data_IF_462015583074
#
_entry.id   IF_462015583074
#
_cell.length_a   1.000
_cell.length_b   1.000
_cell.length_c   1.000
_cell.angle_alpha   90.00
_cell.angle_beta   90.00
_cell.angle_gamma   90.00
#
_symmetry.space_group_name_H-M   'P 1'
#
loop_
_entity.id
_entity.type
_entity.pdbx_description
1 polymer ?
#
# COMPACT_ATOMS: atom_id res chain seq x y z
N UNK A 1 5.12 -8.53 1.60
CA UNK A 1 6.53 -7.92 1.67
C UNK A 1 6.58 -6.94 2.89
N UNK A 2 7.43 -7.46 3.43
CA UNK A 2 7.71 -6.28 5.09
C UNK A 2 7.44 -5.16 4.88
N UNK A 3 7.08 -4.12 5.63
CA UNK A 3 7.30 -2.85 5.56
C UNK A 3 7.45 -2.54 6.67
N UNK A 4 8.70 -1.23 6.72
CA UNK A 4 9.13 -0.58 7.52
C UNK A 4 8.50 0.89 8.11
N UNK A 5 8.10 1.42 9.23
CA UNK A 5 7.74 2.70 9.66
C UNK A 5 8.64 3.14 9.42
N UNK A 6 8.37 4.62 9.11
CA UNK A 6 9.46 5.84 9.18
C UNK A 6 9.78 5.76 10.85
N UNK A 7 8.58 5.86 11.64
CA UNK A 7 9.49 5.91 13.36
C UNK A 7 10.61 5.01 13.41
N UNK A 8 10.80 3.72 13.33
CA UNK A 8 11.49 3.10 12.97
C UNK A 8 12.90 3.36 11.95
N UNK A 9 12.62 3.83 10.82
CA UNK A 9 13.66 4.29 10.01
C UNK A 9 14.25 4.92 10.11
N UNK A 10 13.66 6.42 10.98
CA UNK A 10 14.50 7.73 10.93
C UNK A 10 15.89 7.92 11.90
N UNK A 11 14.95 7.16 13.12
CA UNK A 11 16.34 7.28 13.97
C UNK A 11 17.72 6.37 13.76
N UNK A 12 17.18 5.15 13.32
CA UNK A 12 18.05 4.00 12.22
C UNK A 12 19.15 4.73 11.25
N UNK A 13 18.21 5.32 10.97
CA UNK A 13 19.31 6.33 9.43
C UNK A 13 20.05 7.53 10.18
N UNK A 14 19.91 8.07 11.30
CA UNK A 14 20.35 9.07 11.87
C UNK A 14 21.44 8.32 12.82
N UNK A 15 21.27 7.14 13.31
CA UNK A 15 22.49 6.33 13.98
C UNK A 15 23.36 5.71 13.27
N UNK A 16 23.42 5.22 11.76
CA UNK A 16 24.10 5.14 10.52
C UNK A 16 24.80 6.36 10.04
N UNK A 17 24.42 7.58 10.08
CA UNK A 17 25.42 8.37 9.48
C UNK A 17 25.94 9.00 11.42
N UNK A 18 25.53 8.74 12.34
CA UNK A 18 26.05 9.43 13.53
C UNK A 18 25.68 10.59 13.92
N UNK A 19 24.14 10.79 13.51
CA UNK A 19 23.52 12.14 13.14
C UNK A 19 22.53 11.57 14.51
N UNK A 20 22.07 10.75 15.23
CA UNK A 20 21.42 10.34 16.28
C UNK A 20 21.87 10.53 18.16
N UNK A 21 21.52 11.79 18.77
CA UNK A 21 21.90 11.41 19.69
C UNK A 21 21.49 10.51 21.35
N UNK A 22 19.81 10.65 20.82
CA UNK A 22 19.27 9.42 22.05
C UNK A 22 17.74 9.65 21.77
N UNK A 23 17.32 8.53 22.50
CA UNK A 23 15.57 8.85 23.05
C UNK A 23 15.73 8.67 24.41
N UNK A 24 14.93 9.69 24.90
CA UNK A 24 14.48 9.88 26.39
C UNK A 24 13.07 10.03 26.85
N UNK A 25 12.45 10.23 27.88
CA UNK A 25 11.20 10.18 28.47
C UNK A 25 11.03 11.54 28.86
N UNK A 26 9.98 12.34 28.78
CA UNK A 26 9.66 13.40 29.41
C UNK A 26 9.49 13.00 31.01
N UNK A 27 9.82 13.83 31.96
CA UNK A 27 9.61 13.33 33.64
C UNK A 27 9.00 14.63 34.09
N UNK A 28 8.28 15.44 33.15
CA UNK A 28 7.05 16.17 33.32
C UNK A 28 5.83 16.26 32.64
N UNK A 29 4.51 16.45 33.21
CA UNK A 29 3.52 16.83 31.79
C UNK A 29 4.19 17.89 30.73
N UNK A 30 4.19 17.83 29.44
CA UNK A 30 4.25 18.92 28.55
C UNK A 30 3.13 19.75 28.45
N UNK A 31 3.57 21.26 29.15
CA UNK A 31 1.96 22.33 29.42
C UNK A 31 2.35 23.14 27.83
N UNK A 32 1.40 24.26 28.03
CA UNK A 32 1.54 24.81 26.99
C UNK A 32 2.23 25.97 26.78
N UNK A 33 3.85 25.49 26.59
CA UNK A 33 5.03 25.93 27.05
C UNK A 33 6.06 25.23 25.78
N UNK A 34 7.43 26.32 25.57
CA UNK A 34 8.90 25.75 24.55
C UNK A 34 9.41 24.74 25.55
N UNK A 35 9.10 24.28 26.69
CA UNK A 35 10.22 23.23 27.64
C UNK A 35 9.82 21.95 27.92
N UNK A 36 11.08 21.14 26.98
CA UNK A 36 10.55 19.94 27.43
C UNK A 36 11.29 18.95 28.88
N UNK A 37 11.28 18.69 30.09
CA UNK A 37 11.61 18.31 30.82
C UNK A 37 12.28 17.18 31.08
N UNK A 38 13.29 16.29 30.78
CA UNK A 38 13.59 15.18 31.15
C UNK A 38 15.24 15.07 32.36
N UNK A 39 14.65 14.16 33.30
CA UNK A 39 15.84 13.76 34.04
C UNK A 39 16.64 12.91 33.86
N UNK A 40 16.15 12.08 32.56
CA UNK A 40 16.90 11.24 32.03
C UNK A 40 18.29 11.82 31.39
N UNK A 41 18.16 13.20 31.18
CA UNK A 41 19.33 13.91 30.26
C UNK A 41 20.48 14.33 30.85
N UNK A 42 19.60 14.25 32.24
CA UNK A 42 20.92 14.47 33.66
C UNK A 42 22.21 13.46 33.52
N UNK A 43 21.34 12.34 33.27
CA UNK A 43 22.69 11.18 33.41
C UNK A 43 23.85 10.87 32.36
N UNK A 44 23.56 12.03 31.43
CA UNK A 44 24.76 11.72 30.23
C UNK A 44 25.02 13.37 29.67
N UNK A 45 24.69 14.51 29.91
CA UNK A 45 24.45 16.03 29.32
C UNK A 45 24.36 16.54 30.94
N UNK A 46 25.44 16.46 31.88
CA UNK A 46 25.24 17.20 33.40
C UNK A 46 25.60 19.21 32.61
N UNK A 47 26.41 19.16 31.56
CA UNK A 47 26.80 20.78 31.26
C UNK A 47 25.95 21.49 30.57
N UNK A 48 25.25 22.52 31.39
CA UNK A 48 24.87 23.65 30.69
C UNK A 48 25.03 23.60 28.90
N UNK A 49 24.21 24.00 28.14
CA UNK A 49 24.35 24.80 26.93
C UNK A 49 24.81 23.28 25.15
N UNK A 50 25.02 22.22 26.26
CA UNK A 50 25.64 21.13 25.87
C UNK A 50 25.24 20.57 24.31
N UNK A 51 23.63 20.20 24.43
CA UNK A 51 22.54 20.25 23.59
C UNK A 51 21.81 21.42 22.78
N UNK A 52 23.08 22.36 23.00
CA UNK A 52 22.56 23.29 21.86
C UNK A 52 22.38 23.30 20.57
N UNK A 53 21.49 23.60 19.97
CA UNK A 53 21.40 23.86 18.20
C UNK A 53 21.30 22.60 17.69
N UNK A 54 21.14 21.52 18.94
CA UNK A 54 20.52 19.77 18.13
C UNK A 54 18.82 20.40 17.98
N UNK A 55 18.30 19.14 17.32
CA UNK A 55 17.03 19.04 17.51
C UNK A 55 16.26 17.95 18.42
N UNK A 56 15.34 18.27 18.85
CA UNK A 56 13.86 17.56 19.57
C UNK A 56 13.16 17.13 18.74
N UNK A 57 12.16 15.71 18.54
CA UNK A 57 11.68 15.55 17.72
C UNK A 57 10.73 14.54 18.68
N UNK A 58 9.16 15.12 18.96
CA UNK A 58 8.66 14.63 20.12
C UNK A 58 7.48 13.36 19.67
N UNK A 59 7.70 12.32 20.17
CA UNK A 59 6.72 11.55 19.90
C UNK A 59 5.59 11.11 21.09
N UNK A 60 4.65 12.22 20.71
CA UNK A 60 3.56 12.38 21.70
C UNK A 60 2.54 11.83 20.91
N UNK A 61 1.06 12.14 21.65
CA UNK A 61 -0.46 12.18 21.26
C UNK A 61 -0.34 13.56 20.20
N UNK A 62 -0.89 14.90 21.25
CA UNK A 62 -1.10 16.18 20.66
C UNK A 62 0.12 16.69 19.78
N UNK A 63 1.79 16.51 19.95
CA UNK A 63 2.79 16.99 19.98
C UNK A 63 3.42 15.75 18.37
N UNK A 64 2.69 14.78 18.04
CA UNK A 64 3.30 13.52 17.41
C UNK A 64 4.47 14.49 16.35
N UNK A 65 5.23 13.74 16.04
CA UNK A 65 6.27 14.47 14.97
C UNK A 65 6.71 15.44 15.14
N UNK A 66 6.17 16.03 16.31
CA UNK A 66 6.89 17.82 15.89
C UNK A 66 8.48 18.14 15.85
N UNK A 67 8.85 18.66 15.26
CA UNK A 67 10.30 18.97 15.52
C UNK A 67 10.92 20.37 15.63
N UNK A 68 11.49 20.63 17.03
CA UNK A 68 11.81 22.11 16.98
C UNK A 68 13.85 21.81 17.38
N UNK A 69 14.33 23.23 17.28
CA UNK A 69 15.71 23.05 17.83
C UNK A 69 15.62 23.40 19.11
N UNK A 70 16.38 23.14 19.47
CA UNK A 70 16.97 23.09 21.27
C UNK A 70 18.08 24.63 21.16
N UNK A 71 17.00 25.54 22.03
CA UNK A 71 17.82 26.85 22.30
C UNK A 71 19.17 26.68 23.31
N UNK A 72 18.29 25.97 24.05
CA UNK A 72 19.09 26.46 25.28
C UNK A 72 18.74 25.06 26.27
N UNK A 73 19.91 24.56 26.99
CA UNK A 73 19.33 23.16 27.91
C UNK A 73 20.35 23.43 29.19
N UNK A 74 19.74 23.06 30.16
CA UNK A 74 19.99 23.50 31.73
C UNK A 74 20.45 21.74 32.57
N UNK A 75 21.73 21.57 32.20
CA UNK A 75 22.50 20.34 32.68
C UNK A 75 21.79 20.04 34.16
N UNK A 76 21.48 20.51 34.85
CA UNK A 76 21.18 20.76 36.41
C UNK A 76 19.55 20.00 36.83
N UNK A 77 18.94 20.23 35.17
CA UNK A 77 17.39 19.94 35.45
C UNK A 77 16.85 18.87 34.29
N UNK A 78 17.76 18.91 33.63
CA UNK A 78 17.81 18.48 31.94
C UNK A 78 16.44 18.66 31.63
N UNK A 79 16.37 20.04 32.09
CA UNK A 79 15.34 20.82 30.86
C UNK A 79 16.09 21.51 29.64
N UNK A 80 15.15 21.43 28.00
CA UNK A 80 15.46 21.98 26.95
C UNK A 80 14.59 22.78 26.32
N UNK A 81 15.05 23.92 26.70
CA UNK A 81 14.25 25.18 25.89
C UNK A 81 14.23 25.18 24.32
N UNK A 82 12.97 25.03 23.56
CA UNK A 82 12.94 24.51 22.13
C UNK A 82 12.17 25.94 21.73
N UNK A 83 12.90 26.73 20.44
CA UNK A 83 13.11 27.19 19.47
C UNK A 83 11.29 27.52 18.66
N UNK A 84 10.31 28.01 18.69
CA UNK A 84 9.09 28.36 18.45
C UNK A 84 8.05 28.43 19.44
N UNK A 85 6.77 28.41 18.54
CA UNK A 85 5.23 28.31 19.03
C UNK A 85 5.30 27.26 20.19
N UNK A 86 4.54 27.52 21.47
CA UNK A 86 4.41 26.78 22.47
C UNK A 86 4.18 25.45 22.02
N UNK A 87 4.53 24.33 22.94
CA UNK A 87 3.49 23.02 22.49
C UNK A 87 2.04 22.91 22.93
N UNK A 88 1.55 22.39 22.47
CA UNK A 88 0.21 21.59 22.98
C UNK A 88 0.73 21.02 24.71
N UNK A 89 -0.72 21.36 25.27
CA UNK A 89 -0.33 20.39 26.16
C UNK A 89 -0.80 19.06 26.83
N UNK A 90 0.18 17.83 26.84
CA UNK A 90 0.22 16.61 27.39
C UNK A 90 0.37 16.11 28.48
N UNK A 91 -0.66 15.22 28.78
CA UNK A 91 -0.47 14.34 30.02
C UNK A 91 0.49 13.26 29.97
N UNK A 92 0.78 13.06 31.24
CA UNK A 92 1.71 11.75 31.32
C UNK A 92 3.69 11.90 30.55
N UNK A 93 4.16 10.44 30.90
CA UNK A 93 5.70 10.78 30.10
C UNK A 93 5.35 10.70 28.72
N UNK A 94 6.22 11.68 28.35
CA UNK A 94 6.00 11.58 26.37
C UNK A 94 7.66 11.13 26.18
N UNK A 95 7.73 10.32 24.89
CA UNK A 95 8.85 10.13 24.47
C UNK A 95 9.26 10.99 23.60
N UNK A 96 11.08 11.11 23.56
CA UNK A 96 11.65 12.00 22.37
C UNK A 96 12.57 11.67 21.81
N UNK A 97 13.10 12.32 20.88
CA UNK A 97 14.28 11.72 20.66
C UNK A 97 15.61 13.05 19.79
N UNK A 98 16.50 12.78 20.19
CA UNK A 98 17.64 14.09 19.61
C UNK A 98 18.09 13.69 18.71
N UNK A 99 18.49 14.64 17.74
CA UNK A 99 19.26 14.51 16.49
C UNK A 99 20.20 16.00 16.19
N UNK A 100 21.37 15.79 15.70
CA UNK A 100 22.51 16.55 15.21
C UNK A 100 21.89 17.51 14.10
N UNK A 101 20.93 16.93 13.20
CA UNK A 101 19.98 17.34 11.97
C UNK A 101 19.14 18.10 12.38
N UNK A 102 18.55 18.71 11.73
CA UNK A 102 16.78 18.40 11.12
C UNK A 102 16.08 17.19 10.80
N UNK A 103 15.42 16.56 11.72
CA UNK A 103 14.73 15.04 11.14
C UNK A 103 14.04 15.88 9.64
N UNK A 104 13.16 16.75 9.29
CA UNK A 104 12.89 16.90 7.95
C UNK A 104 13.75 16.74 6.97
N UNK A 105 14.91 16.94 7.51
CA UNK A 105 15.50 16.73 6.08
C UNK A 105 16.26 15.41 5.96
N UNK A 106 16.20 15.31 7.15
CA UNK A 106 16.72 13.42 7.08
C UNK A 106 15.56 12.84 6.11
N UNK A 107 14.73 12.76 6.26
CA UNK A 107 12.87 12.21 6.19
C UNK A 107 13.20 12.97 4.13
N UNK A 108 13.51 13.85 3.97
CA UNK A 108 13.18 14.15 2.60
C UNK A 108 14.66 13.66 1.99
N UNK A 109 15.58 13.47 2.16
CA UNK A 109 16.66 12.45 1.61
C UNK A 109 16.75 10.96 2.11
N UNK A 110 15.46 10.56 3.01
CA UNK A 110 15.02 9.55 2.91
C UNK A 110 14.19 9.15 1.48
N UNK A 111 13.13 9.76 1.38
CA UNK A 111 12.47 10.01 0.26
C UNK A 111 12.93 10.21 -1.24
N UNK A 112 13.90 11.03 -1.14
CA UNK A 112 15.24 11.25 -2.64
C UNK A 112 15.66 9.75 -2.70
N UNK A 113 16.37 9.41 -1.95
CA UNK A 113 16.99 8.09 -1.85
C UNK A 113 16.12 7.09 -2.46
N UNK A 114 15.14 7.00 -2.12
CA UNK A 114 14.15 5.87 -2.88
C UNK A 114 14.24 6.00 -4.48
N UNK A 115 14.03 7.59 -4.94
CA UNK A 115 14.05 7.27 -6.64
C UNK A 115 15.66 7.19 -7.22
N UNK A 116 16.59 7.73 -6.12
CA UNK A 116 17.81 7.31 -6.98
C UNK A 116 18.34 5.69 -6.80
N UNK A 117 17.96 5.19 -5.42
CA UNK A 117 18.20 3.58 -5.91
C UNK A 117 17.39 3.07 -6.97
N UNK A 118 16.41 3.30 -7.47
CA UNK A 118 15.34 2.39 -7.93
C UNK A 118 16.23 2.45 -9.16
N UNK A 119 16.48 1.16 -10.19
CA UNK A 119 15.54 -0.12 -10.34
C UNK A 119 16.08 -1.07 -9.44
N UNK A 120 17.71 -0.89 -8.29
CA UNK A 120 18.24 -1.27 -7.61
C UNK A 120 17.28 -1.67 -6.32
N UNK A 121 16.79 -1.17 -5.77
CA UNK A 121 15.59 -1.40 -4.58
C UNK A 121 14.31 -0.80 -5.30
N UNK A 122 13.51 -1.67 -5.41
CA UNK A 122 12.06 -1.92 -5.44
C UNK A 122 11.01 -1.95 -4.81
N UNK A 123 9.62 -1.83 -4.89
CA UNK A 123 8.53 -2.72 -4.78
C UNK A 123 8.07 -3.19 -5.44
N UNK A 124 8.15 -4.69 -5.61
CA UNK A 124 7.11 -5.50 -6.48
C UNK A 124 5.59 -5.15 -6.50
N UNK A 125 5.65 -5.00 -7.23
CA UNK A 125 3.53 -4.63 -8.07
C UNK A 125 3.60 -5.52 -8.71
N UNK A 126 2.58 -6.61 -8.80
CA UNK A 126 1.41 -7.28 -8.80
C UNK A 126 0.07 -6.94 -8.97
N UNK A 127 -0.42 -6.14 -10.30
CA UNK A 127 -1.42 -5.55 -10.79
C UNK A 127 -2.18 -6.86 -11.35
N UNK A 128 -3.33 -6.66 -11.56
CA UNK A 128 -4.52 -7.41 -11.91
C UNK A 128 -5.84 -7.14 -12.34
N UNK A 129 -5.71 -5.61 -12.86
CA UNK A 129 -6.98 -4.81 -13.02
C UNK A 129 -7.10 -5.22 -14.45
N UNK A 130 -6.74 -5.94 -14.81
CA UNK A 130 -7.03 -6.01 -16.69
C UNK A 130 -7.72 -7.16 -17.02
N UNK A 131 -8.50 -7.66 -17.55
CA UNK A 131 -9.30 -9.07 -18.01
C UNK A 131 -8.61 -9.08 -19.75
N UNK A 132 -8.58 -10.21 -19.89
CA UNK A 132 -8.61 -10.36 -21.58
C UNK A 132 -9.56 -10.20 -22.62
N UNK A 133 -9.18 -9.46 -24.04
CA UNK A 133 -10.40 -9.97 -24.24
C UNK A 133 -9.24 -10.36 -26.36
N UNK A 134 -10.12 -11.29 -26.90
CA UNK A 134 -9.81 -11.70 -27.68
C UNK A 134 -9.52 -10.64 -29.08
N UNK A 135 -10.09 -9.39 -29.25
CA UNK A 135 -9.57 -8.44 -29.99
C UNK A 135 -8.77 -7.28 -29.58
N UNK A 136 -8.33 -7.49 -28.33
CA UNK A 136 -7.49 -6.50 -27.40
C UNK A 136 -6.19 -6.91 -27.90
N UNK A 137 -5.43 -5.76 -27.62
CA UNK A 137 -3.73 -6.07 -28.35
C UNK A 137 -2.99 -5.41 -27.40
N UNK A 138 -3.12 -3.96 -26.87
CA UNK A 138 -2.94 -2.98 -26.30
C UNK A 138 -3.58 -3.37 -24.61
N UNK A 139 -2.84 -2.97 -23.40
CA UNK A 139 -3.41 -2.66 -21.99
C UNK A 139 -2.43 -1.57 -21.62
N UNK A 140 -3.49 -1.01 -20.99
CA UNK A 140 -2.43 0.11 -20.39
C UNK A 140 -1.50 -0.60 -18.81
N UNK A 141 -0.47 0.13 -19.53
CA UNK A 141 0.48 0.06 -18.20
C UNK A 141 -0.16 0.06 -16.69
N UNK A 142 0.23 -0.56 -16.08
CA UNK A 142 -0.61 0.00 -14.12
C UNK A 142 0.72 1.19 -13.95
N UNK A 143 0.06 2.07 -13.48
CA UNK A 143 1.10 3.42 -13.41
C UNK A 143 2.16 3.03 -11.79
N UNK A 144 1.24 2.27 -11.22
CA UNK A 144 2.82 1.62 -9.94
C UNK A 144 3.31 0.92 -10.53
N UNK A 145 3.77 0.54 -11.92
CA UNK A 145 5.13 0.25 -12.46
C UNK A 145 5.34 0.83 -13.50
N UNK A 146 6.77 1.26 -12.84
CA UNK A 146 7.59 2.20 -14.04
C UNK A 146 8.05 1.98 -15.17
N UNK A 147 7.64 2.95 -16.47
CA UNK A 147 7.89 2.19 -17.86
C UNK A 147 9.72 1.09 -17.85
N UNK A 148 8.85 0.08 -18.60
CA UNK A 148 10.20 0.02 -19.02
C UNK A 148 10.95 -1.45 -17.88
N UNK A 149 9.88 -1.67 -16.75
CA UNK A 149 9.82 -2.34 -15.78
C UNK A 149 9.06 -3.64 -15.41
N UNK A 150 7.99 -3.60 -16.47
CA UNK A 150 7.48 -4.52 -16.39
C UNK A 150 8.35 -6.14 -16.54
N UNK A 151 7.73 -7.05 -16.25
CA UNK A 151 9.06 -8.23 -15.57
C UNK A 151 8.58 -9.13 -16.14
N UNK A 152 7.07 -9.68 -15.91
CA UNK A 152 6.42 -11.00 -16.42
C UNK A 152 4.82 -10.41 -16.31
N UNK A 153 4.25 -11.19 -17.13
CA UNK A 153 2.78 -11.10 -17.38
C UNK A 153 2.17 -12.67 -17.57
N UNK A 154 0.86 -12.83 -16.67
CA UNK A 154 0.74 -14.39 -16.81
C UNK A 154 -0.87 -14.26 -17.00
N UNK A 155 -1.30 -15.28 -17.51
CA UNK A 155 -3.10 -15.37 -17.69
C UNK A 155 -3.20 -16.22 -16.78
N UNK A 156 -4.72 -15.93 -15.86
CA UNK A 156 -5.08 -16.66 -14.83
C UNK A 156 -6.34 -16.78 -15.63
N UNK A 157 -6.90 -18.15 -15.67
CA UNK A 157 -8.23 -18.57 -15.87
C UNK A 157 -8.80 -17.96 -14.89
N UNK A 158 -10.59 -17.56 -15.11
CA UNK A 158 -11.21 -17.89 -14.61
C UNK A 158 -12.23 -19.28 -13.77
N UNK A 159 -12.40 -18.91 -12.36
CA UNK A 159 -12.89 -19.77 -11.60
C UNK A 159 -14.33 -19.83 -11.63
N UNK A 160 -15.12 -20.84 -12.13
CA UNK A 160 -16.14 -20.86 -12.36
C UNK A 160 -17.12 -20.95 -10.83
N UNK A 161 -17.94 -20.00 -9.91
CA UNK A 161 -17.87 -20.11 -8.91
C UNK A 161 -19.08 -20.86 -8.39
N UNK A 162 -20.37 -21.39 -9.44
CA UNK A 162 -21.39 -22.48 -9.37
C UNK A 162 -20.68 -23.54 -9.21
N UNK A 163 -19.51 -24.22 -10.01
CA UNK A 163 -19.01 -25.30 -9.77
C UNK A 163 -17.56 -25.40 -9.29
N UNK A 164 -17.31 -24.66 -8.49
CA UNK A 164 -16.07 -23.77 -7.35
C UNK A 164 -16.24 -24.78 -5.86
N UNK A 165 -16.12 -26.69 -5.93
CA UNK A 165 -16.46 -26.98 -4.69
C UNK A 165 -16.01 -26.70 -3.32
N UNK A 166 -15.01 -25.60 -3.37
CA UNK A 166 -14.67 -24.62 -1.89
C UNK A 166 -15.79 -23.74 -1.80
N UNK A 167 -16.15 -22.99 -2.82
CA UNK A 167 -16.91 -22.25 -2.50
C UNK A 167 -18.32 -21.75 -1.26
N UNK A 168 -18.24 -21.67 -0.52
CA UNK A 168 -19.18 -22.14 0.66
C UNK A 168 -20.38 -21.44 -0.06
N UNK A 169 -20.56 -19.98 -0.74
CA UNK A 169 -22.16 -19.68 -1.47
C UNK A 169 -22.40 -20.66 -2.81
N UNK A 170 -21.04 -21.26 -3.35
CA UNK A 170 -21.68 -21.99 -4.71
C UNK A 170 -22.93 -22.76 -5.05
N UNK A 171 -24.15 -23.45 -3.96
CA UNK A 171 -24.75 -24.10 -3.97
C UNK A 171 -26.27 -22.69 -4.10
N UNK A 172 -25.90 -20.82 -4.19
CA UNK A 172 -26.82 -20.01 -4.41
C UNK A 172 -26.58 -19.48 -5.53
N UNK A 173 -27.07 -18.43 -5.92
CA UNK A 173 -27.01 -17.48 -7.45
C UNK A 173 -25.68 -16.73 -7.30
N UNK A 174 -24.44 -17.30 -6.84
CA UNK A 174 -23.33 -16.58 -6.71
C UNK A 174 -22.72 -16.00 -8.18
N UNK A 175 -22.95 -16.75 -9.55
CA UNK A 175 -22.62 -16.19 -10.51
C UNK A 175 -23.90 -15.65 -11.61
N UNK A 176 -24.73 -15.60 -10.64
CA UNK A 176 -25.87 -14.66 -11.40
C UNK A 176 -26.61 -15.57 -12.55
N UNK A 177 -26.39 -16.47 -12.79
CA UNK A 177 -27.06 -17.66 -13.81
C UNK A 177 -28.22 -17.86 -13.52
N UNK A 178 -28.92 -17.89 -12.48
CA UNK A 178 -30.77 -18.37 -11.86
C UNK A 178 -31.40 -17.39 -12.47
N UNK A 179 -32.29 -18.14 -13.32
CA UNK A 179 -33.81 -17.70 -14.32
C UNK A 179 -34.03 -16.04 -13.42
N UNK A 180 -33.54 -16.15 -12.14
CA UNK A 180 -34.35 -14.83 -11.37
C UNK A 180 -33.15 -14.20 -10.58
N UNK A 181 -32.59 -13.55 -11.33
CA UNK A 181 -30.84 -12.79 -11.18
C UNK A 181 -30.95 -12.17 -9.47
N UNK A 182 -31.74 -12.21 -8.59
CA UNK A 182 -32.16 -11.68 -7.81
C UNK A 182 -32.01 -13.04 -6.25
N UNK A 183 -31.50 -13.76 -7.12
CA UNK A 183 -32.43 -14.75 -5.87
C UNK A 183 -31.26 -15.15 -5.22
N UNK A 184 -31.00 -15.28 -3.77
CA UNK A 184 -30.42 -15.57 -2.49
C UNK A 184 -29.61 -14.05 -2.14
N UNK A 185 -30.06 -13.23 -3.05
CA UNK A 185 -29.38 -11.72 -2.95
C UNK A 185 -30.23 -10.87 -1.95
N UNK A 186 -29.41 -10.45 -0.99
CA UNK A 186 -30.15 -9.10 -0.60
C UNK A 186 -29.73 -7.89 -0.60
N UNK A 187 -30.07 -7.47 -1.26
CA UNK A 187 -30.26 -5.56 -1.43
C UNK A 187 -30.21 -4.44 -0.77
N UNK A 188 -29.63 -3.77 -0.23
CA UNK A 188 -30.42 -2.28 0.10
C UNK A 188 -29.53 -1.07 -0.52
N UNK A 189 -30.91 -0.05 -0.68
CA UNK A 189 -29.84 0.84 -1.39
C UNK A 189 -29.71 0.79 -2.63
N UNK A 190 -29.64 -0.58 -3.57
CA UNK A 190 -29.27 -1.05 -4.80
C UNK A 190 -30.33 -1.65 -5.30
N UNK A 191 -30.65 -1.58 -6.54
CA UNK A 191 -31.33 -1.68 -7.14
C UNK A 191 -30.78 -3.45 -8.41
N UNK A 192 -31.02 -4.67 -8.56
CA UNK A 192 -30.11 -5.47 -8.74
C UNK A 192 -31.21 -5.50 -10.12
N UNK A 193 -30.81 -5.86 -11.06
CA UNK A 193 -31.46 -6.43 -12.42
C UNK A 193 -30.47 -7.74 -13.06
N UNK A 194 -31.07 -8.46 -13.77
CA UNK A 194 -30.28 -8.90 -15.33
C UNK A 194 -29.83 -8.03 -15.99
N UNK A 195 -28.13 -8.24 -16.56
CA UNK A 195 -27.98 -7.78 -17.69
C UNK A 195 -27.52 -9.29 -18.44
N UNK A 196 -28.31 -9.15 -19.47
CA UNK A 196 -28.11 -10.31 -20.75
C UNK A 196 -27.33 -10.91 -21.33
N UNK A 197 -26.75 -11.14 -21.57
CA UNK A 197 -25.67 -11.34 -22.97
C UNK A 197 -26.12 -11.21 -24.23
N UNK A 198 -25.53 -10.79 -25.27
CA UNK A 198 -25.90 -10.70 -26.46
C UNK A 198 -25.47 -11.23 -27.79
N UNK A 199 -25.79 -12.01 -28.91
CA UNK A 199 -24.92 -12.47 -29.56
C UNK A 199 -24.38 -11.54 -30.91
N UNK A 200 -24.57 -10.35 -30.73
CA UNK A 200 -24.10 -9.34 -31.90
C UNK A 200 -25.05 -7.65 -31.73
N UNK A 201 -23.88 -6.97 -31.02
CA UNK A 201 -22.58 -7.32 -30.80
C UNK A 201 -22.74 -8.05 -29.40
N UNK A 202 -21.28 -8.01 -29.15
CA UNK A 202 -21.21 -8.71 -27.79
C UNK A 202 -21.42 -7.82 -26.59
N UNK A 203 -22.14 -8.22 -25.50
CA UNK A 203 -22.27 -7.40 -24.10
C UNK A 203 -21.45 -7.51 -23.00
N UNK A 204 -20.15 -6.46 -23.36
CA UNK A 204 -19.19 -6.09 -22.33
C UNK A 204 -19.59 -5.86 -20.95
N UNK A 205 -20.78 -5.91 -20.82
CA UNK A 205 -21.07 -5.86 -18.91
C UNK A 205 -21.53 -7.32 -18.81
N UNK A 206 -22.02 -8.70 -19.47
CA UNK A 206 -21.42 -9.37 -19.04
C UNK A 206 -20.40 -10.21 -18.92
N UNK A 207 -20.01 -10.85 -17.83
CA UNK A 207 -18.83 -11.51 -17.53
C UNK A 207 -18.26 -12.25 -18.08
N UNK A 208 -18.72 -13.29 -17.94
CA UNK A 208 -19.06 -14.33 -18.54
C UNK A 208 -20.70 -15.21 -18.16
N UNK A 209 -20.83 -16.26 -19.17
CA UNK A 209 -22.29 -16.82 -19.03
C UNK A 209 -23.56 -16.30 -20.01
N UNK A 210 -24.31 -16.74 -19.58
CA UNK A 210 -25.74 -16.01 -19.95
C UNK A 210 -25.80 -14.52 -19.62
N UNK A 211 -25.42 -14.21 -18.22
CA UNK A 211 -26.02 -12.58 -17.37
C UNK A 211 -25.01 -12.51 -16.38
N UNK A 212 -25.00 -11.23 -15.69
CA UNK A 212 -24.50 -10.81 -14.79
C UNK A 212 -25.09 -9.90 -14.09
N UNK A 213 -24.97 -9.63 -12.76
CA UNK A 213 -25.88 -8.79 -12.14
C UNK A 213 -25.55 -7.76 -12.29
N UNK A 214 -26.57 -7.20 -12.77
CA UNK A 214 -26.78 -5.23 -12.74
C UNK A 214 -27.15 -4.41 -11.28
N UNK A 215 -26.33 -3.28 -11.19
CA UNK A 215 -26.74 -2.74 -9.94
C UNK A 215 -26.54 -1.11 -10.21
N UNK A 216 -27.99 -0.99 -10.20
CA UNK A 216 -27.98 0.51 -10.14
C UNK A 216 -28.21 1.07 -8.14
N UNK A 217 -26.71 2.16 -7.75
CA UNK A 217 -26.59 3.10 -6.78
C UNK A 217 -27.36 4.08 -6.65
N UNK A 218 -28.32 4.77 -5.47
CA UNK A 218 -28.87 5.86 -6.19
C UNK A 218 -27.65 6.77 -5.66
N UNK A 219 -27.83 8.27 -5.91
CA UNK A 219 -26.98 9.40 -6.10
C UNK A 219 -26.85 9.46 -3.83
N UNK A 220 -25.29 9.98 -3.72
CA UNK A 220 -25.39 10.00 -2.37
C UNK A 220 -25.63 8.98 -0.93
N UNK A 221 -25.42 8.07 -1.75
CA UNK A 221 -26.15 6.80 -0.80
C UNK A 221 -24.86 5.88 -0.94
N UNK A 222 -25.03 4.61 0.39
CA UNK A 222 -24.29 3.31 0.61
C UNK A 222 -25.46 2.53 0.39
N UNK A 223 -24.66 1.74 -0.82
CA UNK A 223 -25.92 0.40 -1.53
C UNK A 223 -25.00 -0.70 -1.28
N UNK A 224 -25.70 -1.81 -0.41
CA UNK A 224 -25.39 -3.38 -0.48
C UNK A 224 -25.99 -4.30 -1.40
N UNK A 225 -25.28 -5.28 -1.13
CA UNK A 225 -25.75 -6.29 -2.26
C UNK A 225 -25.15 -7.56 -1.74
N UNK A 226 -25.62 -8.51 -1.13
CA UNK A 226 -25.06 -9.69 -0.02
C UNK A 226 -25.28 -10.43 -0.22
N UNK A 227 -24.89 -12.10 0.18
CA UNK A 227 -25.41 -13.57 0.07
C UNK A 227 -25.13 -13.50 1.38
N UNK A 228 -26.21 -14.65 1.87
CA UNK A 228 -26.19 -14.75 3.65
C UNK A 228 -25.44 -16.18 3.91
N UNK A 229 -25.09 -16.74 4.64
CA UNK A 229 -24.28 -18.24 4.72
C UNK A 229 -25.74 -18.75 5.04
N UNK A 230 -25.64 -20.25 5.06
CA UNK A 230 -26.59 -21.04 5.32
C UNK A 230 -26.42 -21.27 6.98
N UNK A 231 -24.67 -21.87 7.04
CA UNK A 231 -24.81 -21.75 8.37
C UNK A 231 -23.17 -21.17 8.89
N UNK A 232 -23.51 -19.85 9.66
CA UNK A 232 -22.16 -19.27 9.97
C UNK A 232 -21.41 -19.81 10.75
N UNK A 233 -22.11 -20.65 11.90
CA UNK A 233 -21.20 -20.86 12.92
C UNK A 233 -20.10 -21.98 12.59
N UNK A 234 -20.39 -22.38 11.35
CA UNK A 234 -19.49 -23.34 11.01
C UNK A 234 -17.93 -22.92 10.57
N UNK A 235 -17.04 -21.56 10.42
CA UNK A 235 -16.22 -21.50 10.21
C UNK A 235 -16.34 -20.10 11.21
N UNK A 236 -16.52 -21.07 12.33
CA UNK A 236 -15.77 -19.77 13.78
C UNK A 236 -14.97 -20.28 14.06
N UNK A 237 -13.81 -18.77 14.10
CA UNK A 237 -12.37 -19.11 14.15
C UNK A 237 -11.50 -18.96 13.13
N UNK A 238 -12.07 -19.44 11.95
CA UNK A 238 -11.37 -19.58 10.30
C UNK A 238 -11.03 -18.27 10.04
N UNK A 239 -10.18 -17.95 9.28
CA UNK A 239 -10.12 -16.96 7.64
C UNK A 239 -10.93 -17.13 6.87
N UNK A 240 -11.94 -15.65 6.78
CA UNK A 240 -12.43 -15.90 5.72
C UNK A 240 -11.91 -15.09 4.71
N UNK A 241 -12.28 -15.44 3.16
CA UNK A 241 -11.65 -14.96 2.14
C UNK A 241 -13.05 -15.33 0.70
N UNK A 242 -13.14 -13.55 0.08
CA UNK A 242 -13.97 -13.66 -0.62
C UNK A 242 -13.34 -12.93 -1.66
N UNK A 243 -13.96 -12.46 -2.78
CA UNK A 243 -13.27 -12.73 -4.44
C UNK A 243 -14.58 -12.21 -4.89
N UNK A 244 -15.11 -11.12 -6.18
CA UNK A 244 -15.59 -11.12 -6.94
C UNK A 244 -15.95 -10.30 -8.19
N UNK A 245 -15.93 -10.83 -8.93
CA UNK A 245 -15.62 -9.64 -10.01
C UNK A 245 -16.84 -9.13 -10.30
N UNK A 246 -16.09 -7.45 -10.70
CA UNK A 246 -16.96 -6.40 -10.76
C UNK A 246 -16.70 -5.42 -11.81
N UNK A 247 -17.15 -4.70 -12.78
CA UNK A 247 -17.45 -4.00 -13.70
C UNK A 247 -17.54 -2.40 -13.16
N UNK A 248 -16.65 -1.82 -13.21
CA UNK A 248 -16.77 -0.31 -12.42
C UNK A 248 -15.91 1.02 -13.51
N UNK A 249 -16.87 1.88 -13.86
CA UNK A 249 -15.39 3.26 -14.64
C UNK A 249 -15.75 4.13 -13.71
N UNK A 250 -16.43 4.10 -12.54
CA UNK A 250 -15.94 5.35 -11.30
C UNK A 250 -14.62 4.82 -10.18
N UNK A 251 -13.75 5.15 -10.38
CA UNK A 251 -12.80 4.66 -9.60
C UNK A 251 -13.00 4.82 -7.53
N UNK A 252 -12.55 3.81 -6.89
CA UNK A 252 -12.81 4.44 -5.41
C UNK A 252 -14.52 4.33 -4.85
N UNK A 253 -14.74 3.12 -5.46
CA UNK A 253 -17.01 3.36 -4.83
C UNK A 253 -16.93 2.09 -5.07
N UNK A 254 -16.84 0.78 -5.30
CA UNK A 254 -16.92 -0.28 -5.10
C UNK A 254 -15.85 -1.17 -4.45
N UNK A 255 -16.54 -1.97 -3.04
CA UNK A 255 -15.53 -2.93 -2.70
C UNK A 255 -15.92 -4.31 -2.11
N UNK A 256 -15.28 -5.37 -2.41
CA UNK A 256 -15.71 -6.48 -2.27
C UNK A 256 -16.20 -6.47 -0.45
N UNK A 257 -16.80 -6.61 -0.09
CA UNK A 257 -17.35 -6.86 1.43
C UNK A 257 -18.01 -8.13 2.20
N UNK A 258 -17.85 -7.85 3.02
CA UNK A 258 -17.89 -9.05 4.88
C UNK A 258 -18.68 -8.48 5.53
N UNK A 259 -20.23 -9.19 5.88
CA UNK A 259 -20.57 -8.74 7.04
C UNK A 259 -20.79 -9.73 8.01
N UNK A 260 -20.10 -9.39 9.58
CA UNK A 260 -20.46 -10.48 10.57
C UNK A 260 -21.34 -9.68 11.36
N UNK A 261 -22.23 -10.92 11.82
CA UNK A 261 -23.63 -10.20 13.09
C UNK A 261 -24.26 -8.98 13.08
N UNK A 262 -24.45 -8.71 12.21
CA UNK A 262 -25.17 -6.95 11.81
C UNK A 262 -24.42 -5.76 12.01
N UNK A 263 -22.65 -6.28 12.32
CA UNK A 263 -21.61 -5.10 12.19
C UNK A 263 -21.63 -4.56 11.20
N UNK A 264 -20.30 -3.50 11.37
CA UNK A 264 -20.38 -2.41 9.96
C UNK A 264 -19.51 -4.07 9.37
N UNK A 265 -20.09 -3.27 8.07
CA UNK A 265 -18.99 -3.98 6.75
C UNK A 265 -17.74 -3.66 6.58
N UNK A 266 -16.81 -4.99 6.55
CA UNK A 266 -15.63 -5.34 6.51
C UNK A 266 -15.27 -4.98 5.05
N UNK A 267 -14.59 -4.07 4.45
CA UNK A 267 -14.49 -3.55 2.99
C UNK A 267 -12.67 -3.90 2.37
N UNK A 268 -12.98 -4.29 1.17
CA UNK A 268 -11.42 -4.48 0.91
C UNK A 268 -11.14 -3.24 0.05
N UNK A 269 -10.17 -3.53 -0.74
CA UNK A 269 -9.90 -2.11 -2.15
C UNK A 269 -10.75 -2.19 -2.73
N UNK A 270 -10.62 -0.85 -3.19
CA UNK A 270 -11.69 -0.45 -3.94
C UNK A 270 -11.49 -0.36 -5.67
N UNK A 271 -12.53 -0.72 -6.26
CA UNK A 271 -12.07 -0.93 -8.16
C UNK A 271 -11.51 0.27 -8.35
N UNK A 272 -10.17 0.11 -9.12
CA UNK A 272 -9.78 1.39 -9.54
C UNK A 272 -10.40 2.25 -11.34
N UNK A 273 -11.73 1.01 -11.42
CA UNK A 273 -12.03 2.17 -12.22
C UNK A 273 -12.02 2.03 -14.26
N UNK A 274 -11.62 0.59 -14.30
CA UNK A 274 -10.58 0.24 -15.43
C UNK A 274 -11.30 -0.26 -16.01
N UNK A 275 -12.97 -1.08 -15.60
CA UNK A 275 -13.63 -2.05 -16.56
C UNK A 275 -13.85 -3.32 -15.35
N UNK A 276 -13.85 -4.43 -15.89
CA UNK A 276 -13.77 -5.73 -14.94
C UNK A 276 -12.41 -5.91 -14.02
N UNK A 277 -12.54 -5.95 -12.66
CA UNK A 277 -11.69 -6.28 -11.69
C UNK A 277 -11.94 -7.19 -10.76
N UNK A 278 -11.33 -8.42 -10.56
CA UNK A 278 -11.65 -9.02 -9.22
C UNK A 278 -11.28 -8.38 -8.16
N UNK A 279 -12.52 -8.09 -7.20
CA UNK A 279 -12.03 -7.33 -5.53
C UNK A 279 -11.72 -8.62 -5.10
N UNK A 280 -11.09 -7.96 -3.95
CA UNK A 280 -10.97 -9.48 -2.76
C UNK A 280 -10.58 -8.95 -1.23
N UNK A 281 -11.53 -9.48 -0.36
CA UNK A 281 -11.69 -9.02 0.83
C UNK A 281 -11.35 -10.17 1.91
N UNK A 282 -10.24 -9.98 2.87
CA UNK A 282 -10.68 -11.48 4.13
C UNK A 282 -10.40 -10.48 5.37
N UNK A 283 -10.98 -11.14 6.36
CA UNK A 283 -11.26 -11.26 8.21
C UNK A 283 -11.13 -12.34 8.53
N UNK A 284 -10.24 -12.26 9.89
CA UNK A 284 -10.79 -13.47 11.04
C UNK A 284 -12.47 -13.55 10.81
N UNK A 285 -13.01 -14.72 10.67
CA UNK A 285 -14.19 -14.86 11.65
C UNK A 285 -14.02 -15.27 12.94
N UNK A 286 -14.41 -14.32 14.29
CA UNK A 286 -14.20 -14.65 15.32
C UNK A 286 -15.55 -14.88 15.98
N UNK A 287 -15.83 -14.93 17.25
CA UNK A 287 -17.36 -15.91 17.56
C UNK A 287 -18.28 -15.39 17.16
N UNK A 288 -18.81 -15.94 16.01
CA UNK A 288 -19.78 -15.82 14.93
C UNK A 288 -21.22 -16.23 15.80
N UNK A 289 -21.62 -14.87 16.11
CA UNK A 289 -23.42 -15.52 17.01
C UNK A 289 -24.60 -15.62 16.01
N UNK A 290 -24.65 -14.96 14.71
CA UNK A 290 -25.85 -15.08 14.12
C UNK A 290 -25.95 -14.78 12.89
N UNK A 291 -24.75 -14.70 12.12
CA UNK A 291 -24.82 -13.55 10.58
C UNK A 291 -23.34 -13.90 10.25
N UNK A 292 -22.69 -14.07 8.92
CA UNK A 292 -21.85 -14.10 7.67
C UNK A 292 -22.91 -13.81 6.12
N UNK A 293 -22.56 -12.31 5.92
CA UNK A 293 -22.77 -11.37 4.87
C UNK A 293 -21.53 -11.64 3.60
N UNK A 294 -21.62 -11.76 2.35
CA UNK A 294 -20.89 -11.94 1.91
C UNK A 294 -21.37 -11.35 0.16
N UNK A 295 -20.48 -10.52 -0.33
CA UNK A 295 -20.60 -9.76 -2.04
C UNK A 295 -20.37 -8.52 -2.08
N UNK A 296 -20.75 -7.26 -2.37
CA UNK A 296 -20.48 -6.15 -2.66
C UNK A 296 -20.48 -4.47 -1.96
N UNK A 297 -20.07 -3.77 -1.54
CA UNK A 297 -20.32 -2.84 -0.85
C UNK A 297 -19.91 -1.22 -1.38
N UNK A 298 -21.10 -0.42 -2.07
CA UNK A 298 -20.96 0.59 -3.27
C UNK A 298 -21.12 1.80 -2.18
N UNK A 299 -20.56 2.81 -2.84
CA UNK A 299 -20.53 4.02 -2.51
C UNK A 299 -21.02 4.80 -3.32
N UNK A 300 -21.66 6.22 -3.08
CA UNK A 300 -21.68 6.85 -4.58
C UNK A 300 -21.89 8.33 -4.02
N UNK A 301 -21.70 9.45 -4.72
CA UNK A 301 -21.48 10.67 -4.32
C UNK A 301 -22.65 11.12 -5.88
N UNK A 302 -22.47 10.96 -7.14
CA UNK A 302 -23.33 10.58 -8.21
C UNK A 302 -23.85 9.44 -8.35
N UNK A 303 -25.14 8.93 -8.86
CA UNK A 303 -25.82 7.54 -9.42
C UNK A 303 -24.77 7.16 -10.16
N UNK A 304 -24.65 5.57 -9.83
CA UNK A 304 -23.67 4.53 -10.18
C UNK A 304 -24.12 3.86 -11.00
N UNK A 305 -23.77 2.90 -12.05
CA UNK A 305 -23.75 1.38 -11.75
C UNK A 305 -22.89 0.73 -12.50
N UNK A 306 -22.67 -0.40 -11.51
CA UNK A 306 -22.21 -1.72 -11.63
C UNK A 306 -22.54 -2.96 -12.14
N UNK A 307 -21.46 -3.86 -12.30
CA UNK A 307 -21.58 -5.09 -12.79
C UNK A 307 -21.25 -6.09 -11.75
N UNK A 308 -21.70 -7.07 -11.84
CA UNK A 308 -21.21 -8.02 -10.74
C UNK A 308 -21.33 -9.63 -10.82
N UNK A 309 -20.24 -10.83 -10.95
CA UNK A 309 -20.25 -12.06 -11.72
C UNK A 309 -19.21 -12.46 -10.53
N UNK A 310 -19.31 -13.99 -10.75
CA UNK A 310 -18.57 -14.73 -9.89
C UNK A 310 -18.15 -14.87 -8.49
N UNK A 311 -18.90 -15.04 -7.61
CA UNK A 311 -18.50 -14.27 -6.13
C UNK A 311 -18.72 -15.92 -5.39
N UNK A 312 -17.25 -15.19 -4.85
CA UNK A 312 -16.28 -16.90 -4.56
C UNK A 312 -16.25 -16.57 -3.03
N UNK A 313 -16.21 -16.98 -2.25
CA UNK A 313 -16.07 -17.11 -0.61
C UNK A 313 -15.35 -18.42 -0.37
N UNK A 314 -14.52 -18.75 0.54
CA UNK A 314 -13.92 -19.50 1.07
C UNK A 314 -13.46 -19.42 2.26
N UNK A 315 -13.40 -20.36 3.30
CA UNK A 315 -12.48 -20.22 4.73
C UNK A 315 -11.50 -21.41 5.16
N UNK A 316 -11.11 -20.61 5.99
CA UNK A 316 -9.54 -21.55 6.14
C UNK A 316 -7.99 -21.36 5.59
N UNK A 317 -8.02 -20.74 4.33
CA UNK A 317 -7.19 -20.65 3.74
C UNK A 317 -6.54 -18.99 3.68
N UNK A 318 -5.40 -18.98 3.68
CA UNK A 318 -5.01 -17.41 3.84
C UNK A 318 -5.05 -16.52 2.69
N UNK A 319 -5.35 -17.13 1.62
CA UNK A 319 -5.34 -16.28 0.35
C UNK A 319 -6.32 -16.92 -0.20
N UNK A 320 -7.44 -15.98 -1.01
CA UNK A 320 -8.43 -16.09 -2.36
C UNK A 320 -8.01 -17.25 -2.97
N UNK A 321 -8.87 -17.60 -4.10
CA UNK A 321 -8.57 -19.25 -4.13
C UNK A 321 -8.06 -18.50 -5.66
N UNK A 322 -6.97 -19.64 -6.77
CA UNK A 322 -6.42 -18.84 -7.72
C UNK A 322 -6.47 -19.99 -8.34
N UNK A 323 -6.21 -19.70 -9.86
CA UNK A 323 -6.49 -20.82 -11.43
C UNK A 323 -5.29 -20.59 -11.06
N UNK A 324 -4.80 -21.43 -11.86
CA UNK A 324 -3.22 -21.89 -12.44
C UNK A 324 -2.83 -20.38 -13.59
N UNK A 325 -1.72 -19.55 -13.23
CA UNK A 325 -1.08 -18.62 -14.20
C UNK A 325 -0.55 -19.30 -15.15
N UNK A 326 -1.15 -18.86 -16.19
CA UNK A 326 0.31 -19.39 -17.76
C UNK A 326 0.73 -18.35 -17.92
N UNK A 327 2.10 -18.30 -18.22
CA UNK A 327 3.12 -17.48 -18.58
C UNK A 327 2.70 -16.75 -19.92
N UNK A 328 2.69 -15.47 -20.35
CA UNK A 328 2.43 -14.76 -21.52
C UNK A 328 3.62 -14.48 -21.90
N UNK A 329 4.04 -15.11 -23.27
CA UNK A 329 5.36 -14.89 -23.89
C UNK A 329 5.00 -13.95 -24.83
N UNK A 330 5.84 -13.20 -25.60
CA UNK A 330 6.16 -12.33 -26.85
C UNK A 330 5.55 -10.93 -26.13
N UNK A 331 5.37 -10.04 -25.43
CA UNK A 331 4.59 -9.20 -25.20
C UNK A 331 6.06 -7.77 -25.39
N UNK A 332 5.41 -7.09 -25.74
CA UNK A 332 6.41 -5.35 -25.47
C UNK A 332 5.78 -4.42 -24.64
N UNK A 333 6.41 -3.55 -24.09
CA UNK A 333 6.45 -1.98 -23.54
C UNK A 333 6.09 -1.20 -24.34
N UNK A 334 5.29 -0.15 -25.18
CA UNK A 334 5.09 0.79 -25.82
C UNK A 334 4.40 2.33 -25.36
N UNK A 335 5.28 3.33 -24.90
CA UNK A 335 4.88 4.17 -24.21
C UNK A 335 3.52 3.94 -22.93
N UNK A 336 2.63 3.92 -23.01
CA UNK A 336 2.10 3.75 -21.58
C UNK A 336 1.53 2.59 -21.64
N UNK A 337 1.58 1.63 -23.19
CA UNK A 337 0.97 0.63 -23.18
C UNK A 337 1.60 -1.14 -22.83
N UNK A 338 1.11 -1.96 -22.73
CA UNK A 338 1.74 -3.02 -22.94
C UNK A 338 1.07 -3.62 -24.36
N UNK A 339 1.89 -4.34 -24.99
CA UNK A 339 1.32 -5.03 -26.45
C UNK A 339 1.16 -6.25 -26.18
N UNK A 340 0.53 -6.98 -26.37
CA UNK A 340 0.52 -8.38 -26.24
C UNK A 340 -0.10 -9.02 -27.70
N UNK A 341 0.75 -9.49 -28.66
CA UNK A 341 0.59 -10.20 -29.88
C UNK A 341 -0.11 -10.79 -30.16
N UNK A 342 -1.21 -11.62 -29.69
CA UNK A 342 -1.72 -12.54 -29.66
C UNK A 342 -2.97 -12.56 -28.69
N UNK A 343 -3.93 -13.38 -29.07
CA UNK A 343 -5.26 -13.04 -28.76
C UNK A 343 -5.36 -13.75 -26.83
N UNK A 344 -5.61 -12.61 -25.95
CA UNK A 344 -6.49 -13.11 -24.73
C UNK A 344 -7.93 -13.61 -25.03
N UNK A 345 -8.21 -14.71 -24.39
CA UNK A 345 -9.70 -15.04 -24.37
C UNK A 345 -10.44 -14.24 -23.65
N UNK A 346 -11.54 -14.12 -23.39
CA UNK A 346 -12.75 -13.55 -22.70
C UNK A 346 -12.46 -14.23 -20.63
N UNK A 347 -12.97 -13.24 -20.18
CA UNK A 347 -13.18 -13.83 -19.27
C UNK A 347 -11.76 -14.11 -18.25
N UNK A 348 -10.84 -14.08 -18.89
CA UNK A 348 -9.41 -14.37 -18.39
C UNK A 348 -8.85 -13.08 -17.96
N UNK A 349 -8.03 -13.43 -16.40
CA UNK A 349 -7.56 -12.29 -16.15
C UNK A 349 -5.68 -12.21 -16.39
N UNK A 350 -5.25 -10.79 -16.60
CA UNK A 350 -3.89 -10.50 -16.75
C UNK A 350 -3.64 -9.88 -15.64
N UNK A 351 -2.15 -10.65 -14.93
CA UNK A 351 -1.37 -10.27 -13.70
C UNK A 351 -0.36 -9.77 -14.43
N UNK A 352 0.59 -8.38 -14.39
CA UNK A 352 1.38 -8.04 -14.86
C UNK A 352 2.19 -7.77 -13.62
N UNK A 353 2.75 -8.34 -13.77
CA UNK A 353 4.09 -7.94 -12.38
C UNK A 353 5.47 -7.14 -12.71
N UNK A 354 5.90 -6.30 -12.11
CA UNK A 354 7.04 -5.36 -12.61
C UNK A 354 7.40 -4.36 -11.11
N UNK A 355 8.23 -3.66 -11.41
CA UNK A 355 9.12 -3.01 -10.57
C UNK A 355 8.37 -1.50 -10.03
N UNK A 356 7.97 -1.02 -8.73
CA UNK A 356 7.39 -0.01 -8.82
C UNK A 356 8.22 0.80 -7.52
N UNK A 357 8.12 2.17 -7.81
CA UNK A 357 8.88 2.83 -6.63
C UNK A 357 8.51 2.49 -5.49
N UNK A 358 9.74 2.35 -4.18
CA UNK A 358 9.11 2.44 -2.64
C UNK A 358 8.51 3.60 -1.97
N UNK A 359 7.28 3.48 -1.39
CA UNK A 359 6.33 4.38 -1.15
C UNK A 359 7.08 5.52 -0.07
N UNK A 360 6.59 6.93 -0.75
CA UNK A 360 7.69 8.08 0.36
C UNK A 360 6.64 8.27 1.56
N UNK A 361 7.49 8.13 2.63
CA UNK A 361 7.07 8.44 4.16
C UNK A 361 7.37 9.94 4.68
N UNK A 362 6.53 10.54 5.41
CA UNK A 362 6.14 11.80 5.80
C UNK A 362 5.52 11.94 6.92
N UNK A 363 4.83 10.65 7.78
CA UNK A 363 4.28 10.32 9.04
C UNK A 363 5.26 9.46 9.79
N UNK A 364 4.84 9.55 11.23
CA UNK A 364 5.72 8.73 11.63
C UNK A 364 5.04 7.27 11.64
N UNK A 365 3.82 7.17 11.49
CA UNK A 365 3.55 6.56 10.72
C UNK A 365 3.11 5.30 9.23
N UNK A 366 3.75 6.37 8.63
CA UNK A 366 3.90 5.96 7.07
C UNK A 366 4.79 5.04 7.26
N UNK A 367 4.99 3.85 6.06
CA UNK A 367 5.53 2.31 5.80
C UNK A 367 6.06 2.72 4.95
N UNK A 368 7.18 2.11 3.82
CA UNK A 368 8.27 1.62 3.41
C UNK A 368 8.14 0.26 3.06
N UNK A 369 8.10 0.14 1.92
CA UNK A 369 8.38 -1.66 1.68
C UNK A 369 9.07 -2.33 1.48
N UNK A 370 10.04 -2.41 2.35
CA UNK A 370 11.71 -2.33 2.42
C UNK A 370 12.00 -2.94 3.86
N UNK A 371 13.25 -4.50 4.08
CA UNK A 371 13.93 -4.95 5.48
C UNK A 371 14.86 -4.58 5.08
N UNK A 372 15.36 -4.93 6.50
CA UNK A 372 16.02 -5.80 6.80
C UNK A 372 18.17 -5.04 6.07
N UNK A 373 18.49 -6.14 4.72
CA UNK A 373 19.10 -5.23 4.26
C UNK A 373 18.98 -4.52 3.10
N UNK A 374 17.74 -4.37 2.28
CA UNK A 374 17.63 -3.34 1.80
C UNK A 374 17.33 -1.94 2.11
N UNK A 375 16.84 -2.35 3.31
CA UNK A 375 16.99 -1.13 4.58
C UNK A 375 18.27 -0.65 4.70
N UNK A 376 19.28 -0.90 4.49
CA UNK A 376 21.12 -0.56 5.17
C UNK A 376 21.67 0.17 3.24
N UNK A 377 21.12 -0.28 2.18
CA UNK A 377 20.98 0.12 0.95
C UNK A 377 20.49 1.65 0.77
N UNK A 378 19.20 1.56 1.05
CA UNK A 378 18.76 2.73 1.53
C UNK A 378 19.33 4.16 2.28
N UNK A 379 19.50 3.33 3.38
CA UNK A 379 20.54 4.09 4.57
C UNK A 379 22.04 4.88 3.49
N UNK A 380 22.18 4.07 2.80
CA UNK A 380 23.76 4.45 1.84
C UNK A 380 23.44 5.02 0.70
N UNK A 381 22.55 5.43 0.09
CA UNK A 381 21.98 6.20 -0.79
C UNK A 381 21.56 7.47 -0.17
N UNK A 382 21.16 7.55 0.91
CA UNK A 382 20.33 8.64 1.91
C UNK A 382 21.80 9.69 2.18
N UNK A 383 22.16 8.68 2.92
CA UNK A 383 23.73 9.55 3.45
C UNK A 383 24.78 9.98 2.25
N UNK A 384 24.57 9.21 1.04
CA UNK A 384 25.88 9.55 -0.04
C UNK A 384 25.02 11.13 -0.61
N UNK A 385 23.30 11.15 -0.45
CA UNK A 385 23.11 12.44 -1.11
C UNK A 385 22.71 13.61 -0.47
N UNK A 386 23.00 13.13 1.42
CA UNK A 386 23.00 14.12 2.45
C UNK A 386 24.27 14.65 2.31
N UNK A 387 25.39 13.67 2.51
CA UNK A 387 26.61 14.53 2.16
C UNK A 387 27.34 14.90 1.13
N UNK A 388 26.44 14.83 -0.01
CA UNK A 388 26.88 15.41 -1.32
C UNK A 388 26.52 17.55 -1.23
N UNK A 389 25.26 17.43 -0.95
CA UNK A 389 24.98 19.04 -0.67
C UNK A 389 25.87 19.36 0.62
N UNK A 390 26.72 19.22 1.55
CA UNK A 390 27.39 19.52 2.49
C UNK A 390 28.46 19.97 1.27
N UNK A 391 29.24 18.72 0.84
CA UNK A 391 30.64 18.62 0.06
C UNK A 391 29.86 20.21 -0.80
N UNK A 392 28.83 20.59 -1.30
CA UNK A 392 28.60 21.69 -2.21
C UNK A 392 28.99 23.12 -1.67
N UNK A 393 28.92 23.04 -0.22
CA UNK A 393 28.93 23.92 0.75
C UNK A 393 30.51 23.98 1.73
N UNK A 394 31.06 23.49 1.61
CA UNK A 394 32.48 23.81 2.23
C UNK A 394 33.58 24.13 1.65
N UNK A 395 34.47 24.87 2.02
CA UNK A 395 35.79 25.25 1.89
C UNK A 395 37.10 24.03 2.16
N UNK A 396 37.93 24.41 1.40
CA UNK A 396 39.08 23.23 0.94
C UNK A 396 39.28 21.91 2.32
N UNK A 397 39.51 22.97 3.38
CA UNK A 397 39.50 22.14 4.99
C UNK A 397 38.39 21.14 5.27
N UNK A 398 37.65 21.15 4.75
CA UNK A 398 36.26 20.74 5.48
C UNK A 398 35.69 19.83 4.27
N UNK A 399 36.23 20.30 2.73
CA UNK A 399 35.87 19.55 1.58
C UNK A 399 36.58 18.08 1.58
N UNK A 400 37.83 17.80 1.87
CA UNK A 400 38.38 16.43 2.43
C UNK A 400 37.62 15.60 2.70
N UNK A 401 37.24 15.95 4.14
CA UNK A 401 36.26 15.43 5.01
C UNK A 401 35.30 14.59 4.07
N UNK A 402 34.52 15.59 4.07
CA UNK A 402 33.30 15.79 3.52
C UNK A 402 33.26 14.58 2.33
N UNK A 403 34.03 14.60 1.30
CA UNK A 403 34.58 13.41 -0.16
C UNK A 403 35.19 12.51 0.75
N UNK A 404 36.01 12.34 1.53
CA UNK A 404 36.15 10.64 2.43
C UNK A 404 34.69 10.09 2.88
N UNK A 405 33.87 10.87 3.30
CA UNK A 405 32.71 10.33 4.40
C UNK A 405 31.65 9.87 3.01
N UNK A 406 31.81 10.84 1.87
CA UNK A 406 30.96 10.61 0.52
C UNK A 406 31.04 9.21 0.02
N UNK A 407 32.94 9.08 -0.21
CA UNK A 407 32.72 8.11 -0.91
C UNK A 407 32.83 7.15 -0.33
N UNK A 408 32.72 6.66 1.07
CA UNK A 408 32.78 5.55 1.78
C UNK A 408 31.53 5.01 1.88
N UNK A 409 30.12 6.04 1.50
CA UNK A 409 28.50 5.52 1.02
C UNK A 409 28.59 5.21 -0.11
N UNK A 410 29.40 5.77 -1.05
CA UNK A 410 29.24 5.45 -2.76
C UNK A 410 29.87 3.78 -2.96
N UNK A 411 31.52 3.38 -1.72
CA UNK A 411 31.44 2.89 -2.41
C UNK A 411 30.66 0.97 -1.76
N UNK A 412 29.76 1.62 -0.59
CA UNK A 412 29.07 0.91 -0.09
C UNK A 412 27.99 0.61 -0.86
N UNK A 413 27.41 1.60 -1.75
CA UNK A 413 26.09 1.22 -2.92
C UNK A 413 26.67 0.60 -3.44
N UNK A 414 27.79 0.89 -4.55
CA UNK A 414 28.92 -0.23 -5.39
C UNK A 414 28.78 -1.69 -5.28
N UNK A 415 29.41 -1.64 -3.83
CA UNK A 415 29.18 -3.13 -3.07
C UNK A 415 28.42 -3.72 -3.35
N UNK A 416 26.64 -3.47 -3.56
CA UNK A 416 25.68 -4.18 -3.16
C UNK A 416 25.15 -3.91 -4.96
N UNK A 417 25.63 -3.19 -5.93
CA UNK A 417 25.42 -2.98 -7.45
C UNK A 417 25.64 -4.47 -8.19
N UNK A 418 26.33 -5.53 -8.15
CA UNK A 418 26.51 -6.76 -8.40
C UNK A 418 25.66 -7.38 -8.56
N UNK A 419 24.39 -7.69 -7.66
CA UNK A 419 23.19 -8.51 -7.53
C UNK A 419 22.02 -8.51 -8.69
N UNK A 420 21.86 -7.69 -9.32
CA UNK A 420 20.77 -8.18 -10.41
C UNK A 420 21.51 -7.62 -11.77
N UNK A 421 21.88 -7.50 -13.18
CA UNK A 421 21.93 -7.17 -14.26
C UNK A 421 20.75 -6.96 -14.36
N UNK A 422 20.29 -5.69 -14.82
CA UNK A 422 18.64 -6.00 -16.20
C UNK A 422 18.48 -6.81 -17.14
N UNK A 423 18.07 -7.54 -16.70
CA UNK A 423 17.66 -7.74 -18.20
C UNK A 423 17.43 -7.52 -19.45
N UNK A 424 18.27 -7.33 -20.49
CA UNK A 424 18.53 -7.27 -21.80
C UNK A 424 16.93 -6.84 -22.24
N UNK A 425 16.69 -5.30 -22.19
CA UNK A 425 16.13 -4.90 -23.46
C UNK A 425 16.61 -5.76 -24.62
N UNK A 426 15.48 -6.91 -24.85
CA UNK A 426 15.41 -6.86 -26.47
C UNK A 426 15.55 -5.78 -27.83
N UNK A 427 16.66 -4.81 -28.03
CA UNK A 427 16.48 -4.11 -28.96
C UNK A 427 16.43 -5.04 -30.21
N UNK A 428 15.07 -4.97 -30.53
CA UNK A 428 14.90 -5.05 -32.15
C UNK A 428 15.40 -4.56 -33.09
N UNK A 429 16.17 -5.08 -33.74
CA UNK A 429 17.06 -4.42 -34.90
C UNK A 429 15.48 -3.46 -35.61
N UNK A 430 15.97 -2.46 -36.20
CA UNK A 430 15.21 -1.74 -37.59
C UNK A 430 14.85 -2.55 -38.78
N UNK A 431 13.68 -3.27 -38.92
CA UNK A 431 13.43 -3.24 -40.16
C UNK A 431 12.70 -1.89 -41.03
#
# INVERSE_FOLDING_TARGET
MTTTTLNTMLPQFARYMGAYIGSFATTTNITTSTALVSTGLTAYFEDDDTLNDTFARILGTENDGTTRSVLDHTGSSGALDLRGVSLAAESGSKNFELYRYDPAILIDHLNDARQEAFPSLYKKVQDRTHTGHPEQRNYARPTSIQQGFVRKIYVEERIDAASYGDNIVGTLNCDFENSTVATDWSTSNITLTAEEETTSPDNYMVFAGQQSGKMVVGASSIGTAYMTFASPTAYDGEELNVSVWVYCKTASRVSAAISVNSGTAITGSTHSGSGWERLTVSTNLGDVSSSVRVGIHATSDTALVIYADELIAVAGQSESPRSHAQPVANWREEGDDIIIPHTIPESKQLVIIGMGLLSSVSSGSDTMEIDGRQLQRLYAYAAASFLQGDIDQFTEEGLNAAQRRWRHYKNRIDEGAGAMSPMSMYKVPAY
#
